data_IF_860410417755
#
_entry.id   IF_860410417755
#
_cell.length_a   1.000
_cell.length_b   1.000
_cell.length_c   1.000
_cell.angle_alpha   90.00
_cell.angle_beta   90.00
_cell.angle_gamma   90.00
#
_symmetry.space_group_name_H-M   'P 1'
#
loop_
_entity.id
_entity.type
_entity.pdbx_description
1 polymer ?
#
# COMPACT_ATOMS: atom_id res chain seq x y z
N UNK A 1 11.98 25.74 -0.55
CA UNK A 1 10.93 26.20 -1.33
C UNK A 1 9.87 25.94 0.05
N UNK A 2 9.27 26.82 -0.11
CA UNK A 2 8.45 27.61 1.24
C UNK A 2 7.15 26.40 1.29
N UNK A 3 6.75 25.21 1.44
CA UNK A 3 5.43 24.74 1.27
C UNK A 3 4.56 25.41 2.64
N UNK A 4 3.14 25.44 2.70
CA UNK A 4 2.29 25.98 4.03
C UNK A 4 1.78 25.19 4.39
N UNK A 5 3.03 23.88 4.65
CA UNK A 5 2.54 22.77 5.61
C UNK A 5 3.45 22.83 7.27
N UNK A 6 2.39 23.11 8.01
CA UNK A 6 2.67 23.09 9.77
C UNK A 6 3.73 22.29 9.69
N UNK A 7 4.42 21.15 9.07
CA UNK A 7 5.11 20.30 9.26
C UNK A 7 6.84 20.59 8.72
N UNK A 8 7.75 19.94 9.57
CA UNK A 8 9.06 20.71 10.00
C UNK A 8 9.46 19.31 9.33
N UNK A 9 10.20 19.43 8.12
CA UNK A 9 10.85 18.87 7.13
C UNK A 9 12.13 19.03 7.12
N UNK A 10 13.49 17.99 6.97
CA UNK A 10 14.67 18.13 6.43
C UNK A 10 15.37 17.30 5.31
N UNK A 11 15.88 17.63 4.50
CA UNK A 11 16.58 16.69 3.50
C UNK A 11 17.55 17.34 3.53
N UNK A 12 18.13 15.51 3.67
CA UNK A 12 19.81 15.66 3.44
C UNK A 12 20.69 14.69 2.05
N UNK A 13 21.54 15.28 1.84
CA UNK A 13 22.18 14.02 0.56
C UNK A 13 23.56 13.99 1.40
N UNK A 14 23.70 13.02 1.68
CA UNK A 14 25.39 12.40 1.74
C UNK A 14 26.01 11.94 0.26
N UNK A 15 27.05 12.27 0.01
CA UNK A 15 28.02 12.48 -1.02
C UNK A 15 28.97 11.30 -0.75
N UNK A 16 28.85 9.93 -1.81
CA UNK A 16 30.05 9.07 -1.53
C UNK A 16 30.64 8.93 -2.57
N UNK A 17 31.65 8.49 -2.97
CA UNK A 17 32.52 7.86 -4.05
C UNK A 17 32.07 6.52 -4.19
N UNK A 18 31.40 6.21 -5.26
CA UNK A 18 30.71 4.26 -5.18
C UNK A 18 32.22 3.63 -5.65
N UNK A 19 32.37 2.41 -4.80
CA UNK A 19 33.59 1.53 -5.04
C UNK A 19 33.74 1.16 -6.44
N UNK A 20 32.39 0.38 -6.76
CA UNK A 20 32.15 0.08 -8.57
C UNK A 20 31.22 1.63 -9.34
N UNK A 21 32.53 2.28 -10.61
CA UNK A 21 31.98 3.45 -10.59
C UNK A 21 30.68 3.05 -11.74
N UNK A 22 29.74 3.88 -11.45
CA UNK A 22 28.16 3.46 -12.73
C UNK A 22 28.63 4.27 -13.97
N UNK A 23 28.43 5.72 -13.57
CA UNK A 23 28.53 6.69 -14.94
C UNK A 23 28.93 8.69 -13.90
N UNK A 24 28.99 8.16 -12.56
CA UNK A 24 29.30 9.63 -12.35
C UNK A 24 30.59 9.31 -11.17
N UNK A 25 31.34 10.30 -10.63
CA UNK A 25 32.52 10.17 -10.27
C UNK A 25 32.43 9.80 -8.42
N UNK A 26 30.49 10.63 -8.29
CA UNK A 26 30.21 10.96 -6.68
C UNK A 26 28.53 10.21 -7.19
N UNK A 27 28.18 9.66 -6.35
CA UNK A 27 26.66 8.97 -5.84
C UNK A 27 26.29 9.99 -4.74
N UNK A 28 24.83 9.75 -4.43
CA UNK A 28 24.47 10.33 -2.84
C UNK A 28 23.60 9.12 -2.52
N UNK A 29 23.55 8.86 -0.90
CA UNK A 29 22.14 8.86 -0.24
C UNK A 29 21.38 9.82 -0.29
N UNK A 30 19.80 9.82 -0.07
CA UNK A 30 19.11 10.61 0.52
C UNK A 30 18.35 10.04 2.09
N UNK A 31 18.81 11.37 2.87
CA UNK A 31 17.70 11.38 3.97
C UNK A 31 16.79 12.25 4.15
N UNK A 32 15.51 12.22 4.04
CA UNK A 32 14.20 12.73 4.32
C UNK A 32 13.93 12.23 5.76
N UNK A 33 14.08 13.83 6.84
CA UNK A 33 13.76 13.32 7.84
C UNK A 33 12.19 14.32 8.31
N UNK A 34 11.51 13.23 8.97
CA UNK A 34 10.09 13.93 9.32
C UNK A 34 10.02 14.04 10.84
N UNK A 35 9.94 15.90 11.20
CA UNK A 35 9.94 15.95 12.36
C UNK A 35 8.67 15.88 13.39
N UNK A 36 8.44 14.84 13.80
CA UNK A 36 6.94 14.69 14.51
C UNK A 36 7.08 13.75 15.69
N UNK A 37 6.20 13.75 16.46
CA UNK A 37 6.26 12.31 17.22
C UNK A 37 5.08 11.37 16.54
N UNK A 38 6.38 9.85 17.20
CA UNK A 38 5.98 9.16 16.14
C UNK A 38 4.66 8.16 16.20
N UNK A 39 4.35 7.77 15.47
CA UNK A 39 2.74 7.76 15.47
C UNK A 39 2.74 6.16 15.28
N UNK A 40 3.38 5.36 15.44
CA UNK A 40 3.66 4.06 15.08
C UNK A 40 2.96 3.42 16.76
N UNK A 41 2.16 2.14 16.61
CA UNK A 41 2.47 1.59 17.79
C UNK A 41 3.18 0.50 18.14
N UNK A 42 3.63 -0.05 17.38
CA UNK A 42 4.41 -0.96 17.79
C UNK A 42 6.31 -0.78 17.48
N UNK A 43 6.98 -0.25 18.20
CA UNK A 43 8.84 -0.16 17.65
C UNK A 43 9.11 -1.60 17.98
N UNK A 44 10.01 -1.96 17.10
CA UNK A 44 10.41 -2.82 17.18
C UNK A 44 12.34 -3.11 16.98
N UNK A 45 12.64 -3.71 17.40
CA UNK A 45 14.25 -3.53 17.30
C UNK A 45 14.96 -4.17 16.16
N UNK A 46 15.05 -3.49 14.98
CA UNK A 46 15.20 -4.11 13.75
C UNK A 46 17.35 -4.01 13.84
N UNK A 47 18.23 -5.70 14.08
CA UNK A 47 19.54 -5.10 13.21
C UNK A 47 19.77 -4.77 11.73
N UNK A 48 20.57 -3.92 11.76
CA UNK A 48 21.69 -3.64 10.68
C UNK A 48 21.86 -4.54 9.93
N UNK A 49 21.14 -5.52 9.45
CA UNK A 49 22.35 -6.86 8.34
C UNK A 49 21.92 -6.70 6.96
N UNK A 50 22.59 -6.56 6.51
CA UNK A 50 22.53 -7.10 4.97
C UNK A 50 22.73 -8.64 4.19
N UNK A 51 22.14 -9.32 3.96
CA UNK A 51 22.12 -10.58 3.28
C UNK A 51 23.43 -9.92 1.55
N UNK A 52 23.41 -8.79 1.27
CA UNK A 52 24.34 -8.77 0.71
C UNK A 52 25.80 -8.09 0.79
N UNK A 53 26.18 -7.93 2.52
CA UNK A 53 27.28 -7.25 2.61
C UNK A 53 27.71 -8.02 4.06
N UNK A 54 28.89 -8.61 3.82
CA UNK A 54 29.38 -8.81 5.29
C UNK A 54 29.69 -8.31 6.29
N UNK A 55 29.11 -8.41 7.68
CA UNK A 55 28.77 -7.88 8.94
C UNK A 55 30.76 -7.21 9.21
N UNK A 56 30.76 -5.97 9.88
CA UNK A 56 31.91 -5.82 9.82
C UNK A 56 32.24 -5.05 11.27
N UNK A 57 32.56 -5.26 12.43
CA UNK A 57 32.45 -4.51 13.88
C UNK A 57 31.19 -4.97 14.61
N UNK A 58 30.65 -4.18 15.21
CA UNK A 58 29.59 -4.40 16.42
C UNK A 58 28.17 -4.41 15.63
N UNK A 59 27.47 -5.59 16.08
CA UNK A 59 25.91 -5.46 15.65
C UNK A 59 25.04 -4.25 15.96
N UNK A 60 24.66 -3.75 14.83
CA UNK A 60 24.03 -2.00 15.40
C UNK A 60 22.22 -2.84 15.30
N UNK A 61 21.84 -2.05 16.40
CA UNK A 61 20.28 -2.26 15.86
C UNK A 61 19.50 -0.96 16.44
N UNK A 62 18.27 -0.67 15.38
CA UNK A 62 17.61 0.59 15.20
C UNK A 62 15.57 0.11 15.65
N UNK A 63 15.75 1.37 15.87
CA UNK A 63 14.02 0.94 16.58
C UNK A 63 13.39 1.59 14.92
N UNK A 64 12.60 0.31 14.29
CA UNK A 64 11.51 0.41 13.40
C UNK A 64 9.85 -0.18 13.71
N UNK A 65 9.17 0.98 13.12
CA UNK A 65 7.84 -0.05 13.06
C UNK A 65 7.62 -1.51 12.63
N UNK A 66 6.47 -1.98 13.19
CA UNK A 66 6.16 -3.33 13.26
C UNK A 66 5.46 -3.50 11.94
N UNK A 67 5.54 -4.36 11.36
CA UNK A 67 5.20 -4.72 9.90
C UNK A 67 4.04 -4.53 10.01
N UNK A 68 2.67 -4.70 10.99
CA UNK A 68 1.13 -4.35 11.01
C UNK A 68 1.51 -2.71 10.69
N UNK A 69 2.09 -2.29 11.74
CA UNK A 69 2.11 -0.66 11.78
C UNK A 69 2.54 0.15 10.62
N UNK A 70 3.57 -0.98 9.70
CA UNK A 70 3.99 -0.12 8.65
C UNK A 70 2.82 -0.03 7.10
N UNK A 71 1.98 -1.55 7.41
CA UNK A 71 1.35 -1.79 6.49
C UNK A 71 -0.55 -0.48 6.91
N UNK A 72 -0.13 -0.58 7.58
CA UNK A 72 -1.61 0.61 8.06
C UNK A 72 -1.07 2.06 7.45
N UNK A 73 0.35 2.33 8.37
CA UNK A 73 0.57 3.59 7.41
C UNK A 73 0.50 3.25 5.49
N UNK A 74 1.28 2.45 5.14
CA UNK A 74 1.05 2.56 3.73
C UNK A 74 -0.03 2.36 2.96
N UNK A 75 -1.36 1.49 3.75
CA UNK A 75 -2.27 1.82 3.14
C UNK A 75 -2.74 3.55 2.94
N UNK A 76 -2.84 4.12 4.02
CA UNK A 76 -2.89 5.72 4.04
C UNK A 76 -2.38 6.19 2.88
N UNK A 77 -1.12 5.88 2.45
CA UNK A 77 -0.16 6.70 0.97
C UNK A 77 -0.88 6.11 -0.13
N UNK A 78 -1.23 4.48 -0.06
CA UNK A 78 -2.31 4.53 -1.37
C UNK A 78 -3.38 4.59 -1.91
N UNK A 79 -4.13 5.88 -0.86
CA UNK A 79 -5.38 6.45 -1.15
C UNK A 79 -5.07 7.60 -2.08
N UNK A 80 -5.61 7.74 -3.20
CA UNK A 80 -4.32 9.38 -4.29
C UNK A 80 -5.78 10.64 -4.06
N UNK A 81 -7.16 9.82 -4.13
CA UNK A 81 -7.86 11.00 -4.33
C UNK A 81 -8.72 11.41 -2.46
N UNK A 82 -7.66 11.07 -1.37
CA UNK A 82 -7.70 11.37 -0.37
C UNK A 82 -6.49 11.74 0.55
N UNK A 83 -6.09 10.58 1.70
CA UNK A 83 -4.52 11.04 2.37
C UNK A 83 -3.40 10.79 0.88
N UNK A 84 -3.19 10.04 0.26
CA UNK A 84 -2.30 9.34 -0.13
C UNK A 84 -1.40 10.27 -1.02
N UNK A 85 -0.89 9.69 -1.79
CA UNK A 85 -0.45 9.92 -2.80
C UNK A 85 -0.75 10.43 -4.37
N UNK A 86 -1.27 11.96 -4.62
CA UNK A 86 -1.85 12.12 -5.60
C UNK A 86 -1.31 11.46 -7.20
N UNK A 87 -2.38 11.44 -8.17
CA UNK A 87 -1.55 11.13 -9.04
C UNK A 87 -0.65 12.23 -9.70
N UNK A 88 -1.00 13.22 -9.05
CA UNK A 88 0.28 14.23 -10.39
C UNK A 88 0.25 15.25 -8.67
N UNK A 89 1.94 15.83 -8.88
CA UNK A 89 2.28 16.90 -8.32
C UNK A 89 2.72 18.07 -8.90
N UNK A 90 1.96 19.13 -9.21
CA UNK A 90 2.24 20.09 -10.24
C UNK A 90 1.88 19.67 -11.51
N UNK A 91 3.00 19.40 -12.46
CA UNK A 91 3.09 18.48 -13.87
C UNK A 91 3.48 17.38 -13.59
N UNK A 92 3.58 16.75 -12.66
CA UNK A 92 4.84 15.60 -12.47
C UNK A 92 3.41 14.46 -12.42
N UNK A 93 3.48 13.07 -12.71
CA UNK A 93 3.33 12.13 -12.20
C UNK A 93 3.75 11.26 -11.46
N UNK A 94 3.11 11.07 -10.07
CA UNK A 94 2.82 10.28 -9.91
C UNK A 94 2.67 8.86 -9.52
N UNK A 95 2.54 8.31 -10.46
CA UNK A 95 2.08 6.69 -10.86
C UNK A 95 3.35 5.87 -10.17
N UNK A 96 4.14 6.10 -10.39
CA UNK A 96 4.87 5.15 -9.67
C UNK A 96 4.99 4.90 -8.03
N UNK A 97 4.80 6.22 -7.84
CA UNK A 97 5.13 5.98 -6.54
C UNK A 97 3.66 5.40 -5.72
N UNK A 98 2.80 6.28 -6.16
CA UNK A 98 1.53 5.15 -6.11
C UNK A 98 1.57 3.80 -5.67
N UNK A 99 1.89 2.90 -6.87
CA UNK A 99 1.89 1.85 -7.20
C UNK A 99 2.81 0.67 -6.38
N UNK A 100 4.21 1.86 -6.23
CA UNK A 100 5.17 1.41 -4.79
C UNK A 100 4.75 1.02 -3.63
N UNK A 101 3.86 1.92 -3.19
CA UNK A 101 2.65 1.86 -2.38
C UNK A 101 2.24 0.41 -1.99
N UNK A 102 1.37 0.57 -3.66
CA UNK A 102 0.60 -0.94 -3.23
C UNK A 102 1.89 -1.98 -3.37
N UNK A 103 2.68 -1.63 -3.98
CA UNK A 103 3.53 -3.29 -4.19
C UNK A 103 4.04 -3.58 -2.26
N UNK A 104 4.22 -2.39 -2.02
CA UNK A 104 4.69 -3.30 -0.23
C UNK A 104 3.65 -3.33 0.41
N UNK A 105 2.02 -2.79 0.13
CA UNK A 105 1.23 -3.46 0.56
C UNK A 105 1.08 -4.89 0.70
N UNK A 106 1.06 -5.18 -0.82
CA UNK A 106 1.24 -6.52 -1.46
C UNK A 106 1.73 -7.64 -0.44
N UNK A 107 3.11 -7.45 -0.28
CA UNK A 107 4.02 -7.92 0.35
C UNK A 107 3.93 -7.67 1.59
N UNK A 108 3.78 -6.78 2.10
CA UNK A 108 3.64 -6.72 3.97
C UNK A 108 2.27 -7.69 4.37
N UNK A 109 1.28 -7.53 3.64
CA UNK A 109 -0.12 -8.14 3.84
C UNK A 109 0.24 -10.25 3.86
N UNK A 110 1.54 -10.69 3.16
CA UNK A 110 2.10 -11.70 3.73
C UNK A 110 2.21 -12.08 4.88
N UNK A 111 3.20 -11.15 5.36
CA UNK A 111 3.55 -11.58 6.57
C UNK A 111 2.70 -11.20 8.44
N UNK A 112 1.67 -10.52 7.61
CA UNK A 112 1.34 -9.31 8.83
C UNK A 112 -0.09 -10.63 9.54
N UNK A 113 -0.76 -10.70 10.52
CA UNK A 113 -1.60 -11.17 11.02
C UNK A 113 -2.21 -10.32 12.45
N UNK A 114 -1.64 -9.25 12.88
CA UNK A 114 -2.85 -8.62 13.71
C UNK A 114 -3.51 -7.33 13.40
N UNK A 115 -4.44 -7.65 12.71
CA UNK A 115 -5.66 -6.79 12.26
C UNK A 115 -5.75 -5.52 12.82
N UNK A 116 -5.91 -6.08 14.47
CA UNK A 116 -5.93 -4.73 15.77
C UNK A 116 -4.86 -3.38 15.41
N UNK A 117 -3.24 -3.91 15.42
CA UNK A 117 -2.43 -2.86 15.56
C UNK A 117 -2.71 -1.90 13.91
N UNK A 118 -2.64 -2.93 12.63
CA UNK A 118 -3.45 -2.21 11.37
C UNK A 118 -4.53 -1.26 11.63
N UNK A 119 -5.29 -1.62 12.07
CA UNK A 119 -6.79 -0.95 12.33
C UNK A 119 -6.44 0.21 12.75
N UNK A 120 -5.50 0.36 14.01
CA UNK A 120 -5.38 1.68 14.78
C UNK A 120 -4.33 2.40 14.25
N UNK A 121 -3.23 1.77 13.44
CA UNK A 121 -2.32 2.91 13.08
C UNK A 121 -2.93 3.15 11.54
N UNK A 122 -3.71 2.53 10.63
CA UNK A 122 -4.18 3.42 9.81
C UNK A 122 -5.19 4.14 10.30
N UNK A 123 -6.16 4.21 11.42
CA UNK A 123 -7.00 5.44 11.73
C UNK A 123 -6.42 6.71 11.91
N UNK A 124 -5.09 6.51 12.75
CA UNK A 124 -4.30 7.60 13.28
C UNK A 124 -3.47 8.02 12.23
N UNK A 125 -2.93 7.84 11.06
CA UNK A 125 -2.06 8.38 10.04
C UNK A 125 -3.30 9.12 9.19
N UNK A 126 -4.48 8.08 8.48
CA UNK A 126 -5.23 9.16 7.78
C UNK A 126 -5.91 10.49 8.12
N UNK A 127 -6.36 10.32 9.88
CA UNK A 127 -7.09 11.47 10.61
C UNK A 127 -5.42 12.44 10.27
N UNK A 128 -4.07 12.32 10.61
CA UNK A 128 -3.25 13.10 10.20
C UNK A 128 -3.05 13.29 9.02
N UNK A 129 -3.13 12.74 7.80
CA UNK A 129 -2.80 13.10 6.41
C UNK A 129 -4.18 13.73 5.84
N UNK A 130 -5.46 13.23 6.22
CA UNK A 130 -6.05 14.14 5.62
C UNK A 130 -6.16 15.93 6.28
N UNK A 131 -5.81 15.86 7.70
CA UNK A 131 -5.49 17.26 7.70
C UNK A 131 -3.97 17.97 7.16
N UNK A 132 -2.76 17.39 6.85
CA UNK A 132 -2.33 17.57 5.61
C UNK A 132 -2.73 18.30 4.29
N UNK A 133 -4.03 16.98 4.02
CA UNK A 133 -4.61 17.22 2.59
C UNK A 133 -5.56 18.54 2.74
N UNK A 134 -5.50 19.15 3.56
CA UNK A 134 -6.92 20.21 3.90
C UNK A 134 -7.97 19.41 3.79
N UNK A 135 -8.67 18.26 4.41
CA UNK A 135 -9.95 17.33 4.22
C UNK A 135 -10.59 17.09 5.31
N UNK A 136 -10.09 18.02 5.71
CA UNK A 136 -10.26 17.59 7.69
C UNK A 136 -11.92 17.50 8.01
N UNK A 137 -12.65 18.06 6.93
CA UNK A 137 -14.29 17.28 6.85
C UNK A 137 -14.39 15.78 6.51
N UNK A 138 -13.49 14.92 5.86
CA UNK A 138 -13.37 13.66 5.64
C UNK A 138 -13.14 13.17 7.08
N UNK A 139 -13.37 11.69 6.66
CA UNK A 139 -12.82 10.87 7.74
C UNK A 139 -12.29 9.80 7.21
N UNK A 140 -11.44 8.57 8.23
CA UNK A 140 -10.58 7.76 7.38
C UNK A 140 -11.65 6.43 7.14
N UNK A 141 -12.96 6.75 7.07
CA UNK A 141 -13.88 5.81 6.26
C UNK A 141 -13.92 6.52 4.92
N UNK A 142 -13.74 7.35 4.26
CA UNK A 142 -13.93 7.94 2.88
C UNK A 142 -12.48 8.01 2.12
N UNK A 143 -11.37 7.49 3.56
CA UNK A 143 -9.69 7.31 2.63
C UNK A 143 -10.26 5.89 2.63
N UNK A 144 -10.66 5.16 3.15
CA UNK A 144 -10.99 3.50 3.22
C UNK A 144 -11.67 3.02 1.71
N UNK A 145 -12.53 3.88 1.62
CA UNK A 145 -13.86 4.11 0.43
C UNK A 145 -12.47 3.84 -1.21
N UNK A 146 -11.47 5.40 -0.95
CA UNK A 146 -10.80 5.77 -2.11
C UNK A 146 -9.30 4.58 -2.82
N UNK A 147 -9.12 3.86 -1.42
CA UNK A 147 -8.40 2.84 -1.35
C UNK A 147 -9.34 1.57 -2.04
N UNK A 148 -10.55 1.37 -1.99
CA UNK A 148 -11.41 0.16 -2.37
C UNK A 148 -11.62 0.60 -3.92
N UNK A 149 -11.91 2.06 -4.09
CA UNK A 149 -12.31 2.46 -5.18
C UNK A 149 -11.20 2.23 -6.64
N UNK A 150 -9.60 2.86 -5.73
CA UNK A 150 -8.30 2.74 -7.06
C UNK A 150 -8.05 1.36 -6.86
N UNK A 151 -8.27 0.16 -6.19
CA UNK A 151 -8.22 -1.35 -6.20
C UNK A 151 -9.30 -1.77 -7.59
N UNK A 152 -10.60 -1.37 -7.27
CA UNK A 152 -11.24 -2.06 -8.07
C UNK A 152 -11.35 -1.34 -9.30
N UNK A 153 -10.64 -0.19 -9.63
CA UNK A 153 -10.23 0.37 -10.87
C UNK A 153 -9.21 -0.68 -11.09
N UNK A 154 -8.30 -0.88 -10.56
CA UNK A 154 -7.03 -1.62 -10.63
C UNK A 154 -7.31 -3.24 -11.25
N UNK A 155 -8.36 -3.96 -10.64
CA UNK A 155 -8.81 -5.29 -10.42
C UNK A 155 -9.48 -5.82 -11.70
N UNK A 156 -10.68 -4.72 -12.50
CA UNK A 156 -11.26 -4.51 -13.70
C UNK A 156 -10.35 -3.83 -14.14
N UNK A 157 -9.77 -3.46 -14.50
CA UNK A 157 -8.62 -2.47 -15.48
C UNK A 157 -9.32 -1.56 -16.21
N UNK A 158 -10.04 -0.85 -15.40
CA UNK A 158 -10.22 0.33 -15.56
C UNK A 158 -11.77 0.65 -15.94
N UNK A 159 -12.89 -0.63 -15.96
CA UNK A 159 -14.37 -1.07 -16.37
C UNK A 159 -15.19 -0.77 -15.07
N UNK A 160 -14.56 -0.50 -14.01
CA UNK A 160 -15.49 -0.25 -12.77
C UNK A 160 -14.32 0.75 -11.69
N UNK A 161 -14.87 0.97 -10.42
CA UNK A 161 -14.10 1.88 -9.77
C UNK A 161 -14.07 2.95 -9.77
N UNK A 162 -13.53 3.94 -9.34
CA UNK A 162 -12.42 4.92 -8.73
C UNK A 162 -11.46 5.77 -9.22
N UNK A 163 -10.81 5.38 -10.17
CA UNK A 163 -9.53 5.55 -10.22
C UNK A 163 -8.84 6.16 -11.83
N UNK A 164 -7.87 6.89 -11.90
CA UNK A 164 -7.43 7.26 -13.47
C UNK A 164 -6.88 6.32 -13.70
N UNK A 165 -6.98 4.90 -14.77
CA UNK A 165 -6.45 3.46 -14.90
C UNK A 165 -5.00 3.80 -15.66
N UNK A 166 -5.17 4.62 -17.05
CA UNK A 166 -4.00 5.35 -17.94
C UNK A 166 -2.87 5.58 -16.43
N UNK A 167 -2.89 5.90 -15.73
CA UNK A 167 -2.07 6.70 -14.61
C UNK A 167 -1.57 5.60 -13.75
N UNK A 168 -2.58 4.70 -13.36
CA UNK A 168 -1.63 3.47 -12.76
C UNK A 168 -1.23 2.10 -13.20
N UNK A 169 -1.79 2.27 -14.43
CA UNK A 169 -0.97 1.67 -15.57
C UNK A 169 0.17 1.99 -16.02
N UNK A 170 0.41 3.22 -15.64
CA UNK A 170 1.84 3.23 -16.38
C UNK A 170 2.76 3.36 -15.17
N UNK A 171 2.20 3.41 -13.53
CA UNK A 171 2.98 3.57 -12.82
C UNK A 171 3.15 1.83 -12.51
N UNK A 172 2.39 0.80 -12.82
CA UNK A 172 2.70 -0.63 -13.14
C UNK A 172 3.47 -0.72 -14.02
N UNK A 173 3.86 -0.25 -15.28
CA UNK A 173 4.90 -0.61 -16.29
C UNK A 173 6.46 0.40 -15.57
N UNK A 174 6.44 1.79 -14.97
CA UNK A 174 7.36 2.06 -14.61
C UNK A 174 8.13 1.31 -13.33
N UNK A 175 7.23 1.06 -12.41
CA UNK A 175 8.06 0.33 -11.15
C UNK A 175 8.63 -1.05 -11.39
N UNK A 176 8.15 -2.01 -12.64
CA UNK A 176 8.50 -3.18 -12.40
C UNK A 176 9.70 -2.86 -13.12
N UNK A 177 10.66 -1.74 -13.27
CA UNK A 177 12.46 -1.59 -13.28
C UNK A 177 13.20 -2.06 -11.97
N UNK A 178 12.03 -1.32 -10.52
CA UNK A 178 12.61 -1.18 -9.33
C UNK A 178 13.14 -2.95 -8.97
N UNK A 179 12.33 -3.19 -9.08
CA UNK A 179 11.83 -4.59 -8.24
C UNK A 179 12.42 -5.78 -9.00
N UNK A 180 13.31 -6.14 -8.61
CA UNK A 180 14.49 -6.84 -8.68
C UNK A 180 14.28 -8.67 -8.45
N UNK A 181 13.29 -9.10 -6.81
CA UNK A 181 13.05 -10.01 -6.39
C UNK A 181 11.81 -10.71 -7.71
N UNK A 182 10.91 -10.32 -8.50
CA UNK A 182 9.95 -11.06 -9.23
C UNK A 182 9.37 -9.82 -10.58
N UNK A 183 8.54 -10.79 -11.72
CA UNK A 183 8.43 -10.01 -12.32
C UNK A 183 7.01 -9.29 -12.10
N UNK A 184 7.15 -7.87 -11.83
CA UNK A 184 5.75 -6.84 -11.53
C UNK A 184 4.95 -6.27 -12.97
N UNK A 185 3.67 -7.11 -13.51
CA UNK A 185 2.80 -6.94 -14.66
C UNK A 185 1.09 -6.11 -13.59
N UNK A 186 0.43 -6.50 -14.81
CA UNK A 186 -0.86 -5.98 -13.90
C UNK A 186 -1.39 -7.64 -13.43
N UNK A 187 -1.21 -8.51 -13.63
CA UNK A 187 -2.19 -9.71 -13.03
C UNK A 187 -1.28 -9.59 -11.43
N UNK A 188 -0.31 -8.89 -11.25
CA UNK A 188 0.14 -9.26 -10.20
C UNK A 188 -0.14 -7.95 -8.98
N UNK A 189 -0.63 -6.61 -9.77
CA UNK A 189 -0.72 -5.60 -9.33
C UNK A 189 -2.16 -5.70 -9.13
N UNK A 190 -3.13 -6.62 -9.89
CA UNK A 190 -4.67 -7.10 -9.50
C UNK A 190 -4.76 -7.64 -8.11
N UNK A 191 -3.33 -8.77 -7.88
CA UNK A 191 -3.11 -9.03 -6.57
C UNK A 191 -3.31 -8.33 -5.19
N UNK A 192 -2.15 -7.38 -5.35
CA UNK A 192 -1.96 -6.98 -4.41
C UNK A 192 -2.69 -5.45 -4.40
N UNK A 193 -3.92 -5.27 -5.25
CA UNK A 193 -4.88 -4.45 -5.25
C UNK A 193 -6.29 -5.07 -4.46
N UNK A 194 -6.43 -6.74 -5.13
CA UNK A 194 -7.15 -7.24 -3.84
C UNK A 194 -6.84 -7.30 -2.57
N UNK A 195 -5.65 -7.25 -2.27
CA UNK A 195 -5.34 -7.37 -0.83
C UNK A 195 -5.86 -5.94 -0.26
N UNK A 196 -5.35 -4.83 -1.01
CA UNK A 196 -5.55 -3.19 -0.29
C UNK A 196 -7.16 -3.12 -0.05
N UNK A 197 -7.81 -3.38 -1.10
CA UNK A 197 -9.45 -3.63 -1.01
C UNK A 197 -10.11 -4.14 -0.05
N UNK A 198 -9.60 -5.43 0.33
CA UNK A 198 -9.77 -6.30 1.51
C UNK A 198 -9.49 -5.84 2.82
N UNK A 199 -8.39 -5.78 2.78
CA UNK A 199 -7.80 -4.62 4.07
C UNK A 199 -8.66 -3.38 4.32
N UNK A 200 -8.88 -2.45 3.06
CA UNK A 200 -9.75 -1.51 3.25
C UNK A 200 -11.41 -1.73 3.91
N UNK A 201 -11.89 -3.17 3.43
CA UNK A 201 -12.99 -3.26 4.08
C UNK A 201 -12.94 -4.16 5.33
N UNK A 202 -12.00 -4.83 5.52
CA UNK A 202 -11.54 -5.25 7.15
C UNK A 202 -11.94 -4.21 8.09
N UNK A 203 -10.94 -3.17 7.85
CA UNK A 203 -10.73 -1.92 8.46
C UNK A 203 -12.25 -1.26 8.69
N UNK A 204 -12.91 -1.32 7.39
CA UNK A 204 -14.40 -0.35 7.13
C UNK A 204 -15.16 -1.06 8.16
N UNK A 205 -15.19 -2.34 8.37
CA UNK A 205 -16.14 -3.23 9.29
C UNK A 205 -15.94 -4.00 10.17
N UNK A 206 -15.14 -2.66 10.98
CA UNK A 206 -13.97 -4.17 12.33
C UNK A 206 -14.17 -5.05 12.50
N UNK A 207 -13.54 -5.50 11.63
CA UNK A 207 -13.32 -7.00 11.70
C UNK A 207 -12.19 -7.42 12.48
N UNK A 208 -12.22 -8.62 13.18
CA UNK A 208 -11.37 -8.81 13.71
C UNK A 208 -10.07 -9.63 13.55
N UNK A 209 -10.61 -10.30 12.80
CA UNK A 209 -9.03 -11.17 11.59
C UNK A 209 -9.14 -11.01 9.87
N UNK A 210 -7.85 -10.99 9.86
CA UNK A 210 -7.40 -11.48 8.52
C UNK A 210 -7.73 -13.12 8.17
N UNK A 211 -8.54 -13.39 6.97
CA UNK A 211 -8.09 -14.03 6.52
C UNK A 211 -7.43 -14.39 5.25
N UNK A 212 -6.65 -15.21 5.26
CA UNK A 212 -5.47 -15.57 3.54
C UNK A 212 -5.92 -16.25 2.61
N UNK A 213 -5.68 -16.18 1.70
CA UNK A 213 -5.64 -17.34 0.80
C UNK A 213 -4.86 -18.48 1.04
N UNK A 214 -5.10 -19.48 0.64
CA UNK A 214 -4.38 -20.59 0.74
C UNK A 214 -4.15 -21.37 -0.44
N UNK A 215 -5.76 -22.14 -1.29
CA UNK A 215 -5.92 -22.80 -2.24
C UNK A 215 -6.83 -22.22 -3.07
N UNK A 216 -6.83 -22.83 -4.13
CA UNK A 216 -7.96 -22.80 -5.46
C UNK A 216 -9.09 -23.68 -5.08
N UNK A 217 -9.09 -24.51 -4.47
CA UNK A 217 -10.07 -25.44 -4.31
C UNK A 217 -10.94 -25.27 -3.04
N UNK A 218 -10.68 -24.15 -2.24
CA UNK A 218 -11.83 -23.67 -1.45
C UNK A 218 -12.79 -22.88 -1.76
N UNK A 219 -12.82 -22.77 -3.19
CA UNK A 219 -13.52 -21.28 -3.86
C UNK A 219 -14.32 -22.14 -5.11
N UNK A 220 -14.44 -23.45 -5.28
CA UNK A 220 -15.22 -24.08 -6.37
C UNK A 220 -16.41 -23.73 -6.55
N UNK A 221 -17.30 -23.15 -5.72
CA UNK A 221 -18.69 -23.06 -5.80
C UNK A 221 -18.82 -21.14 -5.09
N UNK A 222 -17.89 -20.96 -4.56
CA UNK A 222 -18.15 -19.24 -4.72
C UNK A 222 -18.62 -18.44 -6.01
N UNK A 223 -19.33 -17.24 -5.86
CA UNK A 223 -19.74 -16.65 -6.79
C UNK A 223 -19.82 -15.48 -6.20
N UNK A 224 -19.30 -14.18 -7.22
CA UNK A 224 -20.03 -12.88 -6.77
C UNK A 224 -20.86 -12.39 -7.55
N UNK A 225 -21.91 -11.69 -6.77
CA UNK A 225 -23.57 -11.28 -7.41
C UNK A 225 -23.17 -9.97 -6.62
N UNK A 226 -24.77 -9.55 -7.77
CA UNK A 226 -25.24 -7.78 -6.93
C UNK A 226 -25.06 -7.69 -5.98
N UNK A 227 -24.13 -6.50 -4.75
CA UNK A 227 -24.60 -5.23 -5.60
C UNK A 227 -22.93 -5.28 -6.23
N UNK A 228 -22.06 -6.40 -5.95
CA UNK A 228 -20.80 -6.24 -6.89
C UNK A 228 -20.54 -6.81 -8.29
N UNK A 229 -19.74 -6.05 -8.73
CA UNK A 229 -19.33 -6.36 -9.87
C UNK A 229 -18.98 -7.68 -10.82
N UNK A 230 -19.57 -8.45 -11.05
CA UNK A 230 -19.78 -9.79 -12.09
C UNK A 230 -18.60 -9.83 -12.49
N UNK A 231 -17.88 -9.21 -13.48
CA UNK A 231 -16.75 -8.96 -14.16
C UNK A 231 -15.69 -9.50 -12.79
N UNK A 232 -15.60 -9.87 -11.73
CA UNK A 232 -15.05 -10.19 -10.84
C UNK A 232 -15.19 -11.08 -10.81
N UNK A 233 -15.76 -12.02 -11.11
CA UNK A 233 -15.77 -13.68 -11.43
C UNK A 233 -14.86 -14.28 -12.17
N UNK A 234 -14.50 -13.27 -13.12
CA UNK A 234 -13.20 -13.80 -14.23
C UNK A 234 -12.09 -14.01 -13.12
N UNK A 235 -11.55 -13.36 -12.53
CA UNK A 235 -10.65 -13.49 -11.59
C UNK A 235 -10.77 -14.87 -11.09
N UNK A 236 -11.85 -15.84 -11.15
CA UNK A 236 -11.67 -16.75 -9.89
C UNK A 236 -10.93 -17.92 -10.93
N UNK A 237 -10.80 -17.90 -12.38
CA UNK A 237 -9.88 -18.31 -13.30
C UNK A 237 -8.41 -18.02 -13.58
N UNK A 238 -8.36 -16.60 -13.91
CA UNK A 238 -7.09 -16.27 -14.11
C UNK A 238 -6.22 -15.51 -13.12
N UNK A 239 -6.90 -15.33 -12.10
CA UNK A 239 -5.99 -14.62 -11.02
C UNK A 239 -6.59 -15.63 -9.05
N UNK A 240 -6.87 -16.65 -9.07
CA UNK A 240 -7.75 -17.10 -8.06
C UNK A 240 -7.56 -16.32 -6.43
N UNK A 241 -6.10 -16.19 -6.18
CA UNK A 241 -5.88 -15.02 -5.30
C UNK A 241 -6.70 -13.61 -5.45
N UNK A 242 -6.48 -13.06 -6.18
CA UNK A 242 -7.32 -11.79 -6.82
C UNK A 242 -8.76 -12.24 -6.07
N UNK A 243 -9.39 -13.34 -6.71
CA UNK A 243 -10.68 -14.10 -6.84
C UNK A 243 -11.39 -14.15 -4.69
N UNK A 244 -10.92 -14.43 -4.36
CA UNK A 244 -10.43 -14.78 -3.20
C UNK A 244 -10.93 -13.82 -2.22
N UNK A 245 -9.91 -12.69 -2.45
CA UNK A 245 -10.23 -11.47 -1.59
C UNK A 245 -11.25 -10.77 -2.04
N UNK A 246 -11.96 -10.79 -3.30
CA UNK A 246 -12.77 -10.02 -3.82
C UNK A 246 -14.29 -10.79 -3.45
N UNK A 247 -13.81 -11.90 -3.00
CA UNK A 247 -15.32 -12.88 -2.64
C UNK A 247 -15.34 -12.28 -1.26
N UNK A 248 -14.53 -12.49 -0.01
CA UNK A 248 -14.38 -12.13 1.13
C UNK A 248 -15.00 -10.77 0.98
N UNK A 249 -14.57 -9.57 0.52
CA UNK A 249 -15.46 -8.45 0.23
C UNK A 249 -16.89 -8.57 0.29
N UNK A 250 -17.52 -9.49 -0.88
CA UNK A 250 -18.62 -9.85 -1.05
C UNK A 250 -19.27 -10.08 0.35
N UNK A 251 -18.98 -11.51 0.77
CA UNK A 251 -19.39 -11.85 2.13
C UNK A 251 -19.59 -10.87 3.05
N UNK A 252 -18.61 -9.79 3.36
CA UNK A 252 -18.77 -9.14 4.43
C UNK A 252 -19.64 -8.26 4.15
N UNK A 253 -20.05 -7.80 2.85
CA UNK A 253 -20.83 -6.63 2.70
C UNK A 253 -22.47 -7.39 2.08
N UNK A 254 -22.36 -8.51 2.01
CA UNK A 254 -24.16 -9.31 1.91
C UNK A 254 -23.88 -9.35 3.77
N UNK A 255 -23.27 -10.02 4.53
CA UNK A 255 -23.97 -10.17 5.80
C UNK A 255 -24.49 -9.01 6.28
N UNK A 256 -24.43 -7.42 5.58
CA UNK A 256 -25.05 -6.66 6.53
C UNK A 256 -25.91 -6.27 6.13
N UNK A 257 -26.92 -6.80 4.38
CA UNK A 257 -27.85 -6.52 4.09
C UNK A 257 -29.03 -7.19 4.76
N UNK A 258 -28.38 -7.97 5.41
CA UNK A 258 -29.68 -9.01 5.89
C UNK A 258 -29.93 -8.75 7.99
#
# INVERSE_FOLDING_TARGET
RSSNSKIQKAHYKFYFTPLHKTSRDEEYVLLDVHFEEVQYRNLVDLQIQSFMLPEKGASLTVKSASLEDLLGDKLTAFAPSTTGIPYFKGMDSKSMEIIKQLYDIGILFNHVTDLKTIKATYKRFAKTELTYRGLSNLSYKEALEDIYQTSLCIATRGADGKGDFGQLQKGIHSVSRFIFSESYHIEKAITHASKAAYLATLIKQDAESIEKYSSPLQMKDWFINKPMNSKLNRLKKSNPEAFFYWYKIYALKTIQVL
#
